data_IF_948328780503
#
_entry.id   IF_948328780503
#
_cell.length_a   1.000
_cell.length_b   1.000
_cell.length_c   1.000
_cell.angle_alpha   90.00
_cell.angle_beta   90.00
_cell.angle_gamma   90.00
#
_symmetry.space_group_name_H-M   'P 1'
#
loop_
_entity.id
_entity.type
_entity.pdbx_description
1 polymer ?
#
# COMPACT_ATOMS: atom_id res chain seq x y z
N UNK A 1 8.25 9.06 -8.45
CA UNK A 1 8.39 10.71 -9.29
C UNK A 1 7.84 9.96 -11.27
N UNK A 2 7.06 10.80 -11.62
CA UNK A 2 7.09 10.56 -12.88
C UNK A 2 7.42 11.74 -13.66
N UNK A 3 8.87 12.36 -14.59
CA UNK A 3 8.85 12.91 -15.39
C UNK A 3 9.31 12.23 -16.49
N UNK A 4 8.37 13.47 -17.62
CA UNK A 4 8.32 12.93 -19.30
C UNK A 4 8.02 11.46 -19.48
N UNK A 5 7.35 11.01 -18.53
CA UNK A 5 6.91 9.04 -19.01
C UNK A 5 8.06 8.17 -18.20
N UNK A 6 9.22 8.90 -17.97
CA UNK A 6 9.57 7.85 -17.01
C UNK A 6 9.34 8.00 -15.59
N UNK A 7 9.45 6.54 -15.08
CA UNK A 7 9.18 6.84 -13.62
C UNK A 7 10.64 6.22 -12.87
N UNK A 8 10.47 6.82 -11.90
CA UNK A 8 11.49 7.15 -10.82
C UNK A 8 11.22 6.73 -8.83
N UNK A 9 11.42 5.76 -9.10
CA UNK A 9 11.24 5.50 -7.55
C UNK A 9 12.43 5.97 -6.69
N UNK A 10 11.20 7.29 -5.79
CA UNK A 10 12.02 8.16 -4.80
C UNK A 10 12.46 7.82 -3.70
N UNK A 11 11.20 6.61 -3.34
CA UNK A 11 11.49 5.68 -2.09
C UNK A 11 10.93 4.54 -1.96
N UNK A 12 11.98 3.83 -1.27
CA UNK A 12 11.88 2.12 -0.71
C UNK A 12 12.03 2.08 0.54
N UNK A 13 10.90 2.15 1.27
CA UNK A 13 10.70 1.50 2.64
C UNK A 13 11.68 0.20 2.79
N UNK A 14 12.38 -0.23 3.79
CA UNK A 14 13.97 -0.92 4.43
C UNK A 14 12.00 -2.25 4.37
N UNK A 15 11.39 -2.03 5.64
CA UNK A 15 10.40 -2.95 5.69
C UNK A 15 9.17 -2.42 5.45
N UNK A 16 8.12 -3.33 4.23
CA UNK A 16 6.71 -2.94 3.71
C UNK A 16 6.03 -3.97 4.69
N UNK A 17 5.61 -2.60 5.64
CA UNK A 17 4.83 -2.88 6.77
C UNK A 17 3.00 -3.31 6.33
N UNK A 18 2.40 -4.50 6.70
CA UNK A 18 0.90 -4.08 6.67
C UNK A 18 0.32 -2.86 6.90
N UNK A 19 -0.90 -2.82 6.05
CA UNK A 19 -1.55 -1.68 5.58
C UNK A 19 -2.45 -1.23 7.26
N UNK A 20 -2.51 -2.76 7.56
CA UNK A 20 -3.37 -2.64 8.64
C UNK A 20 -2.69 -1.35 9.88
N UNK A 21 -1.06 -1.42 10.07
CA UNK A 21 -0.72 -0.94 11.10
C UNK A 21 -0.56 0.58 10.93
N UNK A 22 -1.12 1.13 9.68
CA UNK A 22 -0.91 2.21 9.16
C UNK A 22 -2.52 2.92 9.44
N UNK A 23 -3.68 2.07 9.30
CA UNK A 23 -4.98 1.97 9.50
C UNK A 23 -5.07 2.48 11.31
N UNK A 24 -4.80 1.95 11.46
CA UNK A 24 -4.84 1.41 13.32
C UNK A 24 -4.27 3.10 14.17
N UNK A 25 -3.44 3.39 13.35
CA UNK A 25 -2.94 4.56 13.83
C UNK A 25 -4.34 5.87 13.85
N UNK A 26 -4.84 5.65 12.83
CA UNK A 26 -5.78 6.58 12.50
C UNK A 26 -7.40 6.63 12.75
N UNK A 27 -7.90 7.41 13.44
CA UNK A 27 -9.17 7.22 14.39
C UNK A 27 -9.96 6.96 13.03
N UNK A 28 -10.42 7.82 11.70
CA UNK A 28 -11.21 7.20 10.98
C UNK A 28 -11.77 6.09 10.94
N UNK A 29 -10.18 4.94 10.28
CA UNK A 29 -10.40 3.63 10.29
C UNK A 29 -11.14 2.87 11.50
N UNK A 30 -10.92 3.28 12.43
CA UNK A 30 -11.79 2.52 12.99
C UNK A 30 -13.14 1.55 13.20
N UNK A 31 -13.48 1.93 12.27
CA UNK A 31 -14.87 1.15 12.09
C UNK A 31 -14.25 -0.17 10.83
N UNK A 32 -13.32 0.02 10.38
CA UNK A 32 -12.95 -0.99 9.62
C UNK A 32 -12.66 -2.39 10.66
N UNK A 33 -11.82 -2.58 11.37
CA UNK A 33 -11.83 -2.62 12.59
C UNK A 33 -12.77 -3.99 13.07
N UNK A 34 -13.88 -3.67 12.94
CA UNK A 34 -14.87 -4.44 13.42
C UNK A 34 -14.74 -5.46 12.60
N UNK A 35 -15.15 -7.02 13.46
CA UNK A 35 -14.88 -8.38 12.98
C UNK A 35 -15.52 -8.48 11.67
N UNK A 36 -16.65 -7.82 11.21
CA UNK A 36 -17.62 -8.20 9.77
C UNK A 36 -16.86 -7.09 8.85
N UNK A 37 -15.88 -6.47 9.14
CA UNK A 37 -15.27 -5.40 7.63
C UNK A 37 -13.98 -5.91 8.24
N UNK A 38 -13.56 -6.92 8.50
CA UNK A 38 -11.80 -7.77 8.15
C UNK A 38 -11.86 -7.67 6.68
N UNK A 39 -12.94 -8.46 6.28
CA UNK A 39 -12.56 -9.09 4.60
C UNK A 39 -12.06 -7.78 3.79
N UNK A 40 -12.44 -6.25 4.69
CA UNK A 40 -12.07 -4.96 3.69
C UNK A 40 -10.41 -4.69 3.89
N UNK A 41 -10.11 -4.98 5.03
CA UNK A 41 -8.41 -4.92 5.41
C UNK A 41 -7.93 -5.90 4.92
N UNK A 42 -8.13 -7.08 4.17
CA UNK A 42 -7.38 -8.18 3.54
C UNK A 42 -7.57 -7.56 2.11
N UNK A 43 -8.85 -7.26 2.02
CA UNK A 43 -8.42 -6.49 -0.22
C UNK A 43 -7.76 -5.05 0.10
N UNK A 44 -7.40 -4.00 0.82
CA UNK A 44 -7.11 -3.39 1.07
C UNK A 44 -5.07 -3.55 1.00
N UNK A 45 -4.68 -4.35 1.88
CA UNK A 45 -3.66 -5.22 1.63
C UNK A 45 -3.32 -5.74 0.10
N UNK A 46 -4.46 -6.60 -0.21
CA UNK A 46 -4.16 -7.29 -1.68
C UNK A 46 -3.55 -5.81 -2.83
N UNK A 47 -4.84 -5.27 -2.78
CA UNK A 47 -4.68 -3.69 -3.56
C UNK A 47 -3.19 -3.29 -3.29
N UNK A 48 -3.02 -2.48 -1.94
CA UNK A 48 -1.33 -1.82 -2.24
C UNK A 48 -0.69 -2.86 -2.22
N UNK A 49 -0.34 -4.12 -2.29
CA UNK A 49 0.15 -4.93 -2.90
C UNK A 49 0.52 -4.91 -4.53
N UNK A 50 -0.64 -5.30 -4.86
CA UNK A 50 -0.89 -5.23 -6.37
C UNK A 50 0.10 -4.01 -6.99
N UNK A 51 -0.65 -2.47 -6.45
CA UNK A 51 -0.18 -1.30 -6.86
C UNK A 51 1.71 -0.51 -6.54
N UNK A 52 2.01 -1.72 -5.38
CA UNK A 52 3.76 -1.52 -5.36
C UNK A 52 3.92 -2.59 -6.21
N UNK A 53 3.91 -3.73 -6.48
CA UNK A 53 4.47 -4.36 -7.94
C UNK A 53 4.26 -3.28 -9.10
N UNK A 54 3.61 -3.27 -9.46
CA UNK A 54 2.72 -2.59 -10.38
C UNK A 54 4.19 -1.65 -10.36
N UNK A 55 4.02 -0.70 -9.05
CA UNK A 55 5.57 0.71 -9.50
C UNK A 55 6.60 0.26 -9.62
N UNK A 56 6.99 -0.90 -8.81
CA UNK A 56 8.72 -1.62 -8.90
C UNK A 56 8.65 -1.82 -10.61
N UNK A 57 7.50 -2.42 -11.13
CA UNK A 57 7.98 -2.62 -12.50
C UNK A 57 8.22 -1.48 -13.59
N UNK A 58 7.46 -0.47 -13.35
CA UNK A 58 7.48 0.70 -13.74
C UNK A 58 8.55 1.14 -13.73
N UNK A 59 9.51 1.55 -12.47
CA UNK A 59 10.46 2.00 -12.37
C UNK A 59 11.82 0.68 -12.68
N UNK A 60 11.78 -0.10 -12.81
CA UNK A 60 13.02 -1.63 -13.55
C UNK A 60 12.88 -1.80 -12.37
N UNK A 61 12.41 -2.15 -11.08
CA UNK A 61 13.22 -2.53 -9.66
C UNK A 61 12.89 -3.86 -9.61
N UNK A 62 12.25 -4.73 -10.63
CA UNK A 62 11.61 -5.83 -10.96
C UNK A 62 11.32 -6.60 -12.06
#
# INVERSE_FOLDING_TARGET
>A
EVEDGEWRLTYKPKEKKPVEEWLKRQGRFRHLFRPENRHMIDELQAEVDRRWERLLRLCGET
#
